data_IF_213996116775
#
_entry.id   IF_213996116775
#
_cell.length_a   1.000
_cell.length_b   1.000
_cell.length_c   1.000
_cell.angle_alpha   90.00
_cell.angle_beta   90.00
_cell.angle_gamma   90.00
#
_symmetry.space_group_name_H-M   'P 1'
#
loop_
_entity.id
_entity.type
_entity.pdbx_description
1 polymer ?
#
# COMPACT_ATOMS: atom_id res chain seq x y z
N UNK A 1 -11.46 2.43 8.20
CA UNK A 1 -10.67 2.55 6.60
C UNK A 1 -11.62 2.50 5.70
N UNK A 2 -11.77 3.51 4.74
CA UNK A 2 -12.34 3.27 3.23
C UNK A 2 -11.90 1.99 2.93
N UNK A 3 -13.29 1.72 1.77
CA UNK A 3 -13.29 0.52 1.21
C UNK A 3 -12.45 0.53 0.27
N UNK A 4 -11.22 0.28 0.33
CA UNK A 4 -10.18 -0.18 -0.90
C UNK A 4 -10.36 -1.02 -1.39
N UNK A 5 -11.64 -1.67 -2.65
CA UNK A 5 -11.48 -3.09 -3.17
C UNK A 5 -11.50 -2.33 -4.39
N UNK A 6 -10.76 -3.16 -5.18
CA UNK A 6 -10.48 -2.87 -6.48
C UNK A 6 -10.88 -4.07 -7.02
N UNK A 7 -11.75 -4.04 -7.77
CA UNK A 7 -12.31 -5.03 -8.64
C UNK A 7 -11.70 -5.42 -10.46
N UNK A 8 -11.40 -6.48 -10.49
CA UNK A 8 -10.36 -6.51 -11.55
C UNK A 8 -11.80 -7.77 -12.39
N UNK A 9 -11.68 -7.51 -13.86
CA UNK A 9 -12.29 -8.10 -14.25
C UNK A 9 -11.57 -9.11 -14.50
N UNK A 10 -12.52 -10.68 -15.37
CA UNK A 10 -11.83 -11.57 -15.54
C UNK A 10 -10.71 -11.81 -16.16
N UNK A 11 -11.18 -10.98 -17.36
CA UNK A 11 -10.12 -11.13 -18.39
C UNK A 11 -8.94 -10.62 -17.66
N UNK A 12 -9.25 -9.13 -17.07
CA UNK A 12 -7.41 -8.85 -15.63
C UNK A 12 -7.27 -9.64 -15.41
N UNK A 13 -7.78 -10.49 -14.70
CA UNK A 13 -6.86 -11.56 -13.58
C UNK A 13 -6.43 -12.46 -14.50
N UNK A 14 -6.73 -12.73 -15.78
CA UNK A 14 -6.46 -14.09 -16.20
C UNK A 14 -4.89 -13.12 -16.87
N UNK A 15 -5.03 -12.43 -17.22
CA UNK A 15 -3.91 -11.60 -18.18
C UNK A 15 -2.48 -11.47 -17.29
N UNK A 16 -3.31 -11.06 -15.84
CA UNK A 16 -1.75 -10.94 -15.07
C UNK A 16 -1.70 -12.00 -14.12
N UNK A 17 -2.58 -12.96 -14.32
CA UNK A 17 -2.23 -14.59 -13.28
C UNK A 17 -0.91 -14.83 -13.01
N UNK A 18 -0.37 -15.35 -14.65
CA UNK A 18 1.32 -15.70 -14.92
C UNK A 18 2.25 -15.14 -13.87
N UNK A 19 2.29 -13.28 -13.88
CA UNK A 19 3.18 -12.44 -13.36
C UNK A 19 3.12 -13.16 -11.84
N UNK A 20 1.85 -13.11 -11.24
CA UNK A 20 1.61 -13.77 -9.81
C UNK A 20 1.67 -15.00 -9.14
N UNK A 21 2.29 -15.77 -10.10
CA UNK A 21 2.32 -17.18 -9.94
C UNK A 21 3.99 -17.32 -8.56
N UNK A 22 4.36 -16.34 -7.89
CA UNK A 22 4.84 -16.11 -6.99
C UNK A 22 4.37 -16.57 -5.72
N UNK A 23 2.78 -16.09 -5.71
CA UNK A 23 2.19 -16.32 -4.81
C UNK A 23 1.63 -18.09 -5.08
N UNK A 24 2.01 -18.61 -5.71
CA UNK A 24 2.11 -20.51 -5.51
C UNK A 24 3.51 -20.56 -5.45
N UNK A 25 3.52 -21.78 -4.28
CA UNK A 25 5.11 -22.36 -4.08
C UNK A 25 5.43 -23.25 -5.31
N UNK A 26 4.13 -23.72 -6.48
CA UNK A 26 4.75 -24.66 -7.20
C UNK A 26 4.56 -23.84 -8.58
N UNK A 27 4.81 -22.59 -8.29
CA UNK A 27 4.98 -21.70 -9.51
C UNK A 27 3.65 -21.96 -10.78
N UNK A 28 2.62 -22.50 -10.30
CA UNK A 28 1.23 -22.38 -10.89
C UNK A 28 0.99 -20.85 -11.31
N UNK A 29 -0.08 -20.45 -11.97
CA UNK A 29 -0.72 -19.09 -12.16
C UNK A 29 -1.67 -19.12 -11.02
N UNK A 30 -1.48 -17.61 -10.84
CA UNK A 30 -2.62 -17.48 -9.78
C UNK A 30 -3.73 -17.08 -9.95
N UNK A 31 -5.14 -17.65 -9.07
CA UNK A 31 -6.56 -17.58 -8.74
C UNK A 31 -6.87 -16.14 -8.78
N UNK A 32 -7.92 -15.56 -9.96
CA UNK A 32 -8.10 -14.67 -9.57
C UNK A 32 -8.49 -13.57 -8.13
N UNK A 33 -9.15 -14.76 -7.47
CA UNK A 33 -9.45 -14.50 -5.73
C UNK A 33 -7.54 -13.63 -5.31
N UNK A 34 -6.92 -15.10 -5.44
CA UNK A 34 -5.85 -14.53 -5.06
C UNK A 34 -4.76 -13.34 -5.29
N UNK A 35 -5.23 -12.98 -6.15
CA UNK A 35 -4.82 -11.83 -7.05
C UNK A 35 -5.55 -10.60 -6.38
N UNK A 36 -6.70 -10.48 -6.29
CA UNK A 36 -7.63 -9.77 -5.55
C UNK A 36 -7.08 -9.05 -4.22
N UNK A 37 -6.42 -10.29 -2.95
CA UNK A 37 -6.64 -10.21 -1.98
C UNK A 37 -5.12 -9.77 -1.82
N UNK A 38 -4.13 -10.03 -2.53
CA UNK A 38 -2.50 -9.54 -3.05
C UNK A 38 -2.52 -8.09 -3.50
N UNK A 39 -3.78 -7.27 -4.12
CA UNK A 39 -3.82 -6.12 -4.81
C UNK A 39 -4.23 -5.30 -3.58
N UNK A 40 -5.30 -5.75 -2.56
CA UNK A 40 -5.99 -4.82 -1.87
C UNK A 40 -5.05 -5.20 -0.57
N UNK A 41 -4.38 -5.74 -0.35
CA UNK A 41 -2.85 -5.63 0.76
C UNK A 41 -2.15 -5.03 0.29
N UNK A 42 -1.54 -4.97 -0.89
CA UNK A 42 -0.91 -3.49 -1.16
C UNK A 42 -1.29 -1.95 -1.33
N UNK A 43 -2.71 -2.09 -1.74
CA UNK A 43 -3.18 -0.78 -1.34
C UNK A 43 -3.27 -0.33 -0.08
N UNK A 44 -3.89 -1.34 0.80
CA UNK A 44 -3.48 -1.02 2.39
C UNK A 44 -2.41 -0.41 2.86
N UNK A 45 -1.68 -1.31 2.43
CA UNK A 45 0.07 -0.89 3.09
C UNK A 45 0.48 0.15 3.02
N UNK A 46 0.41 0.51 0.98
CA UNK A 46 0.71 2.16 0.54
C UNK A 46 -0.26 2.82 1.41
N UNK A 47 -1.54 2.79 1.93
CA UNK A 47 -2.59 3.99 2.58
C UNK A 47 -1.77 4.30 3.70
N UNK A 48 -1.40 3.21 4.31
CA UNK A 48 -0.99 2.91 5.88
C UNK A 48 0.56 3.76 5.74
N UNK A 49 1.17 3.68 4.60
CA UNK A 49 2.35 4.13 4.73
C UNK A 49 2.45 5.83 4.57
N UNK A 50 1.56 6.50 3.64
CA UNK A 50 1.15 7.08 3.37
C UNK A 50 0.73 8.50 4.41
N UNK A 51 -0.23 7.57 5.38
CA UNK A 51 -0.95 8.28 6.67
C UNK A 51 0.28 8.47 7.58
N UNK A 52 1.06 7.32 7.91
CA UNK A 52 2.25 7.72 8.12
C UNK A 52 2.93 8.79 8.34
N UNK A 53 3.53 8.65 7.09
CA UNK A 53 4.51 9.84 6.56
C UNK A 53 3.96 11.07 6.60
N UNK A 54 2.21 11.37 6.32
CA UNK A 54 1.80 12.45 6.62
C UNK A 54 2.29 12.82 8.19
N UNK A 55 1.47 11.82 9.49
CA UNK A 55 1.70 12.39 10.60
C UNK A 55 2.95 12.47 10.90
N UNK A 56 4.35 11.81 10.19
CA UNK A 56 5.45 12.11 10.85
C UNK A 56 6.14 14.02 10.08
N UNK A 57 5.75 14.23 9.09
CA UNK A 57 6.25 15.87 8.32
C UNK A 57 5.05 16.87 9.51
N UNK A 58 4.09 16.32 9.87
CA UNK A 58 3.55 17.38 10.75
C UNK A 58 4.21 17.17 11.76
N UNK A 59 4.39 15.99 12.57
CA UNK A 59 5.12 16.12 14.19
C UNK A 59 6.75 16.61 13.70
N UNK A 60 7.32 16.68 12.62
CA UNK A 60 8.95 17.12 12.05
C UNK A 60 8.43 18.94 12.02
N UNK A 61 7.64 19.32 11.40
CA UNK A 61 7.17 20.51 10.63
C UNK A 61 7.09 21.15 12.66
N UNK A 62 6.10 20.29 14.03
CA UNK A 62 6.06 20.95 14.94
C UNK A 62 7.10 21.03 15.58
N UNK A 63 8.10 19.83 15.81
CA UNK A 63 9.77 20.05 16.54
C UNK A 63 10.22 21.44 15.92
N UNK A 64 10.21 21.63 14.68
CA UNK A 64 11.34 22.89 13.66
C UNK A 64 10.76 24.42 14.63
N UNK A 65 9.67 24.36 14.39
CA UNK A 65 8.75 25.36 15.18
C UNK A 65 9.36 25.46 16.38
N UNK A 66 9.17 24.24 17.59
CA UNK A 66 9.46 24.40 18.76
C UNK A 66 10.55 25.10 19.13
N UNK A 67 11.98 24.15 18.32
CA UNK A 67 13.30 24.63 18.05
C UNK A 67 13.43 26.16 17.44
N UNK A 68 12.87 26.56 16.82
CA UNK A 68 12.77 27.85 16.39
C UNK A 68 12.81 28.69 17.74
N UNK A 69 11.55 28.28 18.07
CA UNK A 69 10.76 29.41 19.17
C UNK A 69 11.83 29.44 20.32
N UNK A 70 12.59 28.33 20.61
CA UNK A 70 13.55 28.22 21.75
C UNK A 70 14.88 28.52 21.61
N UNK A 71 15.20 29.60 19.91
CA UNK A 71 16.06 29.95 19.57
C UNK A 71 17.43 29.10 19.18
N UNK A 72 16.73 27.87 18.83
CA UNK A 72 18.02 27.33 18.23
C UNK A 72 17.86 27.43 16.67
N UNK A 73 19.13 27.86 16.05
CA UNK A 73 18.91 27.89 14.12
C UNK A 73 20.21 27.73 13.79
#
# INVERSE_FOLDING_TARGET
MPNLTVTLTPTQSQRIAPAFAFLNKDGSDATAAQIQVWVRRQIVARVKQYESSKANAIADAQINQDLENEGWN
#
